data_IF_706487554503
#
_entry.id   IF_706487554503
#
_cell.length_a   1.000
_cell.length_b   1.000
_cell.length_c   1.000
_cell.angle_alpha   90.00
_cell.angle_beta   90.00
_cell.angle_gamma   90.00
#
_symmetry.space_group_name_H-M   'P 1'
#
loop_
_entity.id
_entity.type
_entity.pdbx_description
1 polymer ?
#
# COMPACT_ATOMS: atom_id res chain seq x y z
N UNK A 1 -19.85 3.71 4.20
CA UNK A 1 -18.94 3.45 5.56
C UNK A 1 -17.44 4.14 5.29
N UNK A 2 -16.75 4.95 6.31
CA UNK A 2 -15.27 5.44 6.19
C UNK A 2 -14.18 4.97 6.90
N UNK A 3 -13.11 4.62 6.18
CA UNK A 3 -11.80 3.71 6.41
C UNK A 3 -10.57 4.56 6.47
N UNK A 4 -10.29 4.91 7.45
CA UNK A 4 -8.80 5.70 7.73
C UNK A 4 -7.73 4.19 8.02
N UNK A 5 -6.95 4.12 6.61
CA UNK A 5 -5.76 3.71 6.86
C UNK A 5 -4.47 4.24 6.96
N UNK A 6 -3.87 3.79 8.02
CA UNK A 6 -2.26 4.58 8.29
C UNK A 6 -1.09 3.43 8.24
N UNK A 7 0.03 3.99 7.33
CA UNK A 7 1.25 3.05 7.07
C UNK A 7 2.26 2.79 8.53
N UNK A 8 2.37 3.32 9.36
CA UNK A 8 3.10 3.79 10.30
C UNK A 8 2.42 4.35 11.27
N UNK A 9 3.46 3.98 12.80
CA UNK A 9 2.89 4.47 14.40
C UNK A 9 2.66 5.89 13.89
N UNK A 10 3.51 6.51 13.15
CA UNK A 10 4.00 8.40 13.31
C UNK A 10 2.67 8.81 13.09
N UNK A 11 1.68 8.18 12.02
CA UNK A 11 0.36 8.70 11.37
C UNK A 11 -0.60 8.76 12.76
N UNK A 12 -0.68 9.62 13.29
CA UNK A 12 -1.18 9.97 14.06
C UNK A 12 -2.42 10.65 13.33
N UNK A 13 -3.49 10.98 12.31
CA UNK A 13 -4.28 11.12 11.77
C UNK A 13 -5.77 10.49 12.11
N UNK A 14 -6.62 11.57 12.42
CA UNK A 14 -8.02 10.62 13.10
C UNK A 14 -9.02 11.96 12.33
N UNK A 15 -9.60 10.99 11.95
CA UNK A 15 -10.54 11.52 11.10
C UNK A 15 -11.93 12.73 11.88
N UNK A 16 -12.48 13.30 11.02
CA UNK A 16 -13.43 14.05 11.79
C UNK A 16 -15.01 13.23 12.30
N UNK A 17 -15.25 12.46 11.29
CA UNK A 17 -16.37 11.40 11.05
C UNK A 17 -16.26 10.18 11.47
N UNK A 18 -16.92 9.60 11.23
CA UNK A 18 -16.76 8.21 12.86
C UNK A 18 -16.63 7.05 11.35
N UNK A 19 -14.90 6.69 11.39
CA UNK A 19 -14.03 5.93 10.91
C UNK A 19 -13.48 4.64 11.88
N UNK A 20 -13.51 3.66 10.60
CA UNK A 20 -13.05 2.42 11.15
C UNK A 20 -11.33 2.54 10.81
N UNK A 21 -10.52 2.19 11.70
CA UNK A 21 -8.98 2.61 11.62
C UNK A 21 -8.40 0.68 10.57
N UNK A 22 -7.91 1.08 9.97
CA UNK A 22 -6.66 -0.30 9.55
C UNK A 22 -5.34 0.40 9.34
N UNK A 23 -4.54 -0.22 10.58
CA UNK A 23 -2.98 -0.17 10.42
C UNK A 23 -2.67 -1.06 10.49
N UNK A 24 -1.65 -0.80 8.89
CA UNK A 24 -0.85 -1.56 8.39
C UNK A 24 0.41 -2.35 9.01
N UNK A 25 0.88 -1.01 10.30
CA UNK A 25 1.61 -1.58 11.09
C UNK A 25 1.15 -2.74 12.15
N UNK A 26 -0.13 -2.70 12.39
CA UNK A 26 -0.58 -3.62 13.33
C UNK A 26 -1.09 -4.97 13.08
N UNK A 27 -0.45 -5.97 13.01
CA UNK A 27 -0.78 -7.26 13.09
C UNK A 27 -2.24 -7.87 13.38
N UNK A 28 -2.61 -7.66 14.53
CA UNK A 28 -3.79 -7.53 14.78
C UNK A 28 -5.26 -6.71 14.45
N UNK A 29 -4.52 -5.65 13.72
CA UNK A 29 -5.86 -4.34 12.98
C UNK A 29 -5.83 -5.23 11.39
N UNK A 30 -4.27 -5.23 10.77
CA UNK A 30 -4.25 -5.97 9.02
C UNK A 30 -3.22 -7.25 9.60
N UNK A 31 -3.37 -8.18 9.04
CA UNK A 31 -2.37 -9.05 8.66
C UNK A 31 -1.69 -8.85 7.01
N UNK A 32 -0.15 -8.93 6.73
CA UNK A 32 -0.04 -9.20 5.33
C UNK A 32 1.28 -9.57 5.41
N UNK A 33 1.91 -10.64 4.57
CA UNK A 33 3.11 -11.33 4.52
C UNK A 33 4.24 -10.69 3.07
N UNK A 34 4.06 -9.21 2.30
CA UNK A 34 4.60 -8.58 1.51
C UNK A 34 5.82 -8.87 1.60
N UNK A 35 6.44 -8.12 3.10
CA UNK A 35 7.91 -7.51 3.52
C UNK A 35 8.55 -9.07 3.78
N UNK A 36 7.77 -10.08 4.32
CA UNK A 36 8.39 -11.13 4.31
C UNK A 36 9.26 -11.68 3.00
N UNK A 37 8.44 -11.83 1.71
CA UNK A 37 8.66 -12.09 0.81
C UNK A 37 9.43 -11.02 -0.52
N UNK A 38 9.63 -10.01 0.35
CA UNK A 38 10.37 -9.48 -0.75
C UNK A 38 11.94 -9.55 -1.13
N UNK A 39 12.67 -10.12 -0.52
CA UNK A 39 14.05 -10.93 -1.27
C UNK A 39 13.36 -11.69 -2.09
N UNK A 40 12.71 -11.97 -2.56
CA UNK A 40 11.97 -12.84 -3.97
C UNK A 40 12.25 -12.03 -5.12
N UNK A 41 11.86 -10.83 -4.77
CA UNK A 41 11.95 -9.45 -5.62
C UNK A 41 13.09 -9.43 -6.55
N UNK A 42 13.19 -9.17 -7.85
CA UNK A 42 14.73 -9.18 -8.88
C UNK A 42 14.76 -7.71 -8.46
N UNK A 43 13.76 -6.87 -8.50
CA UNK A 43 14.13 -5.32 -8.04
C UNK A 43 13.33 -4.17 -6.67
N UNK A 44 13.87 -3.43 -6.34
CA UNK A 44 13.32 -2.80 -5.35
C UNK A 44 11.84 -2.08 -6.72
N UNK A 45 10.99 -2.17 -5.92
CA UNK A 45 9.93 -1.73 -6.03
C UNK A 45 9.59 -0.01 -6.24
N UNK A 46 8.95 0.85 -7.15
CA UNK A 46 8.86 1.81 -6.72
C UNK A 46 7.87 2.69 -6.23
N UNK A 47 7.78 4.42 -5.85
CA UNK A 47 6.49 4.89 -4.95
C UNK A 47 5.54 4.68 -5.44
N UNK A 48 5.36 4.43 -6.67
CA UNK A 48 3.68 4.51 -7.50
C UNK A 48 3.20 2.78 -6.92
N UNK A 49 3.95 1.70 -7.80
CA UNK A 49 4.09 0.47 -6.88
C UNK A 49 3.67 0.43 -5.49
N UNK A 50 4.74 1.17 -5.01
CA UNK A 50 4.26 1.06 -3.06
C UNK A 50 3.04 1.12 -2.72
N UNK A 51 2.74 2.16 -3.30
CA UNK A 51 1.03 3.45 -3.04
C UNK A 51 0.28 2.47 -3.69
N UNK A 52 0.46 1.64 -4.87
CA UNK A 52 -0.96 0.85 -5.43
C UNK A 52 -0.87 -0.74 -4.47
N UNK A 53 0.35 -1.35 -4.23
CA UNK A 53 -0.11 -2.01 -3.30
C UNK A 53 -0.15 -1.48 -1.77
N UNK A 54 -0.71 -0.61 -1.12
CA UNK A 54 -1.13 -0.23 0.06
C UNK A 54 -2.63 0.12 -0.57
N UNK A 55 -3.18 0.66 -1.38
CA UNK A 55 -4.16 1.34 -2.58
C UNK A 55 -5.34 -0.50 -2.26
N UNK A 56 -4.42 -1.17 -2.54
CA UNK A 56 -5.23 -2.51 -2.87
C UNK A 56 -5.31 -3.53 -1.28
N UNK A 57 -4.23 -3.63 -0.83
CA UNK A 57 -4.83 -3.86 0.78
C UNK A 57 -5.84 -3.24 1.43
N UNK A 58 -6.04 -1.37 1.27
CA UNK A 58 -6.80 -0.99 1.68
C UNK A 58 -8.52 -1.41 1.04
N UNK A 59 -8.57 -1.82 -0.29
CA UNK A 59 -10.14 -2.01 -1.04
C UNK A 59 -10.03 -3.33 -0.47
N UNK A 60 -9.31 -4.19 -0.36
CA UNK A 60 -9.39 -5.17 -0.02
C UNK A 60 -10.22 -5.78 1.35
N UNK A 61 -9.43 -4.86 2.40
CA UNK A 61 -9.89 -4.81 3.80
C UNK A 61 -11.02 -3.94 3.92
N UNK A 62 -11.53 -2.88 2.86
CA UNK A 62 -12.71 -2.27 2.75
C UNK A 62 -14.07 -3.36 2.38
N UNK A 63 -13.96 -4.07 1.27
CA UNK A 63 -14.64 -5.60 1.18
C UNK A 63 -15.10 -6.44 1.98
N UNK A 64 -14.01 -6.71 2.96
CA UNK A 64 -13.96 -7.24 4.27
C UNK A 64 -15.18 -7.06 5.20
N UNK A 65 -14.30 -6.06 5.71
CA UNK A 65 -14.95 -5.39 6.59
C UNK A 65 -16.68 -4.79 6.42
N UNK A 66 -16.73 -4.22 5.46
CA UNK A 66 -17.82 -3.54 5.28
C UNK A 66 -19.29 -4.80 4.02
N UNK A 67 -19.94 -5.20 4.96
CA UNK A 67 -20.75 -6.30 4.48
C UNK A 67 -21.78 -6.01 3.65
N UNK A 68 -22.22 -6.11 2.22
CA UNK A 68 -23.23 -6.05 1.63
C UNK A 68 -24.88 -5.88 2.16
N UNK A 69 -24.99 -6.87 3.02
CA UNK A 69 -25.93 -7.12 4.60
C UNK A 69 -26.52 -5.71 5.18
N UNK A 70 -25.24 -5.27 5.32
CA UNK A 70 -25.45 -3.23 5.90
C UNK A 70 -25.98 -2.38 5.45
N UNK A 71 -25.69 -2.57 4.07
CA UNK A 71 -26.54 -1.70 2.89
C UNK A 71 -27.51 -0.98 3.22
N UNK A 72 -27.57 0.19 2.71
CA UNK A 72 -29.42 0.76 2.63
C UNK A 72 -30.00 -0.14 1.95
N UNK A 73 -29.69 -0.52 0.97
CA UNK A 73 -30.33 -1.08 -0.17
C UNK A 73 -29.98 -2.82 -0.01
N UNK A 74 -29.30 -3.00 0.76
CA UNK A 74 -28.87 -4.77 0.73
C UNK A 74 -28.17 -4.88 -0.32
N UNK A 75 -27.89 -4.19 -1.47
CA UNK A 75 -26.44 -4.39 -2.31
C UNK A 75 -25.93 -3.52 -2.45
N UNK A 76 -25.81 -2.43 -2.45
CA UNK A 76 -24.66 -1.45 -3.10
C UNK A 76 -24.35 -0.84 -1.79
N UNK A 77 -22.77 -0.69 -2.05
CA UNK A 77 -21.98 -0.19 -0.58
C UNK A 77 -21.31 1.41 -1.04
N UNK A 78 -21.65 2.43 -0.20
CA UNK A 78 -20.88 3.54 0.29
C UNK A 78 -19.88 3.36 0.81
N UNK A 79 -18.61 3.69 0.18
CA UNK A 79 -17.25 3.32 0.83
C UNK A 79 -16.32 4.58 0.68
N UNK A 80 -15.63 4.91 1.56
CA UNK A 80 -14.93 5.86 1.66
C UNK A 80 -13.53 5.49 2.44
N UNK A 81 -12.40 5.33 1.49
CA UNK A 81 -11.25 5.59 2.09
C UNK A 81 -9.96 6.36 2.07
N UNK A 82 -9.72 7.25 3.42
CA UNK A 82 -8.59 7.90 3.43
C UNK A 82 -7.27 7.23 3.68
N UNK A 83 -6.82 7.29 2.55
CA UNK A 83 -5.06 6.71 2.82
C UNK A 83 -4.27 7.59 2.63
N UNK A 84 -2.89 7.08 3.14
CA UNK A 84 -1.40 8.34 2.72
C UNK A 84 -0.71 7.51 1.62
N UNK A 85 -0.61 8.21 0.38
CA UNK A 85 0.50 8.03 -0.59
C UNK A 85 1.37 8.87 -0.71
N UNK A 86 2.56 8.22 -1.17
CA UNK A 86 4.00 9.23 -1.72
C UNK A 86 3.80 10.14 -2.39
N UNK A 87 3.09 9.50 -3.85
CA UNK A 87 2.77 9.94 -5.06
C UNK A 87 1.59 10.70 -5.37
N UNK A 88 0.91 11.62 -4.07
CA UNK A 88 -0.04 12.25 -4.17
C UNK A 88 -0.82 12.87 -5.22
N UNK A 89 -0.23 13.68 -6.40
CA UNK A 89 -0.19 14.15 -7.40
C UNK A 89 -0.80 13.19 -8.17
N UNK A 90 -0.09 12.57 -8.71
CA UNK A 90 -0.15 10.83 -9.62
C UNK A 90 -1.65 10.35 -8.81
N UNK A 91 -1.80 10.18 -7.85
CA UNK A 91 -3.08 9.19 -7.39
C UNK A 91 -4.60 10.77 -7.20
N UNK A 92 -3.91 11.64 -6.58
CA UNK A 92 -5.29 12.70 -7.20
C UNK A 92 -5.60 12.81 -9.07
N UNK A 93 -4.68 12.48 -9.79
CA UNK A 93 -5.06 12.50 -11.03
C UNK A 93 -6.16 11.14 -11.57
N UNK A 94 -5.13 10.02 -11.00
CA UNK A 94 -5.54 8.68 -11.11
C UNK A 94 -7.26 8.38 -10.82
N UNK A 95 -7.46 9.11 -9.69
CA UNK A 95 -8.44 9.19 -8.57
C UNK A 95 -9.60 8.61 -9.24
N UNK A 96 -10.26 9.47 -10.48
CA UNK A 96 -11.49 9.31 -10.68
C UNK A 96 -11.56 8.40 -11.64
N UNK A 97 -10.67 7.46 -12.67
CA UNK A 97 -10.83 6.27 -12.97
C UNK A 97 -10.38 4.96 -12.51
N UNK A 98 -9.80 5.64 -10.79
CA UNK A 98 -10.03 4.39 -9.97
C UNK A 98 -10.92 3.82 -9.27
N UNK A 99 -11.99 5.48 -8.75
CA UNK A 99 -13.51 4.95 -8.14
C UNK A 99 -14.18 4.36 -9.03
N UNK A 100 -14.31 4.54 -10.67
CA UNK A 100 -14.85 4.02 -11.84
C UNK A 100 -14.95 2.65 -11.97
N UNK A 101 -13.20 2.41 -12.37
CA UNK A 101 -12.89 0.95 -11.76
C UNK A 101 -12.98 0.03 -11.40
N UNK A 102 -13.18 0.45 -9.93
CA UNK A 102 -13.86 -0.22 -8.99
C UNK A 102 -15.37 0.14 -8.56
N UNK A 103 -15.71 1.07 -8.93
CA UNK A 103 -17.35 0.84 -8.99
C UNK A 103 -17.71 0.12 -10.24
N UNK A 104 -17.23 0.25 -11.47
CA UNK A 104 -17.73 -1.06 -12.26
C UNK A 104 -17.61 -2.43 -12.16
N UNK A 105 -16.58 -2.85 -10.98
CA UNK A 105 -15.93 -4.06 -10.84
C UNK A 105 -16.93 -4.88 -9.79
N UNK A 106 -17.40 -3.79 -8.76
CA UNK A 106 -18.03 -3.91 -7.06
C UNK A 106 -19.43 -4.08 -7.58
N UNK A 107 -19.75 -2.89 -8.10
CA UNK A 107 -21.21 -2.49 -7.80
C UNK A 107 -21.20 -1.35 -7.20
N UNK A 108 -20.14 -0.96 -6.42
CA UNK A 108 -20.22 -0.26 -5.18
C UNK A 108 -20.19 1.18 -5.32
N UNK A 109 -20.08 1.66 -4.63
CA UNK A 109 -19.73 3.84 -4.72
C UNK A 109 -18.32 3.56 -3.55
N UNK A 110 -17.06 4.20 -4.71
CA UNK A 110 -16.13 3.97 -4.14
C UNK A 110 -15.82 5.60 -4.20
N UNK A 111 -15.38 6.15 -3.24
CA UNK A 111 -14.69 7.58 -3.05
C UNK A 111 -13.32 7.45 -2.30
N UNK A 112 -11.96 7.90 -2.85
CA UNK A 112 -10.84 8.29 -1.80
C UNK A 112 -10.61 9.78 -1.88
N UNK A 113 -9.68 9.47 -0.38
CA UNK A 113 -9.39 10.40 -0.15
C UNK A 113 -7.50 10.31 0.34
N UNK A 114 -7.05 10.72 -0.62
CA UNK A 114 -5.49 10.55 -0.58
C UNK A 114 -4.65 11.78 0.40
N UNK A 115 -3.79 11.30 1.20
CA UNK A 115 -3.03 12.17 1.93
C UNK A 115 -1.55 12.00 1.73
N UNK A 116 -0.89 13.14 1.36
CA UNK A 116 0.84 12.72 1.34
C UNK A 116 1.24 12.68 2.87
N UNK A 117 2.31 11.45 2.24
CA UNK A 117 3.15 10.86 3.18
C UNK A 117 4.88 10.81 2.88
N UNK A 118 5.39 11.05 3.67
CA UNK A 118 7.03 10.49 3.54
C UNK A 118 7.39 9.05 3.34
N UNK A 119 8.52 8.36 2.94
CA UNK A 119 8.70 7.15 3.15
C UNK A 119 8.72 7.08 4.57
N UNK A 120 8.68 5.35 5.11
CA UNK A 120 8.67 5.45 6.70
C UNK A 120 10.01 5.01 6.63
N UNK A 121 10.31 5.09 7.92
CA UNK A 121 11.98 4.87 8.17
C UNK A 121 12.10 3.32 8.08
N UNK A 122 11.28 2.38 8.37
CA UNK A 122 11.02 1.12 7.90
C UNK A 122 11.14 0.77 6.65
N UNK A 123 10.71 1.50 5.72
CA UNK A 123 10.91 1.35 4.48
C UNK A 123 11.89 1.56 3.77
N UNK A 124 12.67 2.81 4.63
CA UNK A 124 14.21 3.10 4.19
C UNK A 124 14.75 1.92 4.53
N UNK A 125 14.97 1.85 5.57
CA UNK A 125 15.83 0.74 6.38
C UNK A 125 15.65 -0.27 5.45
N UNK A 126 14.74 -0.77 5.27
CA UNK A 126 14.22 -2.51 3.82
C UNK A 126 15.19 -1.12 2.66
N UNK A 127 15.29 -0.71 1.88
CA UNK A 127 15.31 0.04 0.87
C UNK A 127 17.26 -0.44 0.91
N UNK A 128 17.63 0.90 1.90
CA UNK A 128 19.53 0.38 2.32
C UNK A 128 19.39 -1.11 2.38
N UNK A 129 19.07 -2.08 3.13
CA UNK A 129 19.39 -3.20 3.28
C UNK A 129 19.24 -3.78 1.94
N UNK A 130 18.59 -3.88 0.51
CA UNK A 130 18.20 -4.62 -0.54
C UNK A 130 19.43 -3.60 -0.77
N UNK A 131 20.17 -2.68 -0.98
CA UNK A 131 20.53 -1.51 -2.26
C UNK A 131 21.98 -2.26 -1.27
N UNK A 132 22.50 -2.60 -0.44
CA UNK A 132 23.60 -3.24 0.15
C UNK A 132 24.16 -5.00 -0.01
N UNK A 133 22.90 -5.64 -0.49
CA UNK A 133 22.44 -6.84 -0.54
C UNK A 133 23.08 -6.92 -2.45
N UNK A 134 22.62 -6.29 -3.30
CA UNK A 134 22.95 -5.84 -4.29
C UNK A 134 24.14 -5.69 -4.91
N UNK A 135 24.71 -4.82 -4.25
CA UNK A 135 26.09 -4.12 -3.83
C UNK A 135 27.34 -5.60 -4.02
N UNK A 136 26.52 -6.21 -2.75
CA UNK A 136 28.00 -7.57 -2.25
C UNK A 136 27.78 -8.48 -3.71
N UNK A 137 26.41 -8.78 -4.07
CA UNK A 137 26.24 -9.68 -5.42
C UNK A 137 27.00 -9.05 -6.25
N UNK A 138 27.36 -7.45 -6.82
CA UNK A 138 27.98 -7.43 -7.72
C UNK A 138 29.69 -7.44 -7.98
N UNK A 139 29.97 -7.15 -6.60
CA UNK A 139 31.29 -7.36 -6.04
C UNK A 139 31.72 -8.93 -6.34
N UNK A 140 31.19 -9.92 -5.81
CA UNK A 140 30.84 -11.33 -6.04
C UNK A 140 31.11 -11.40 -7.35
N UNK A 141 30.90 -11.14 -8.51
CA UNK A 141 30.67 -11.37 -9.82
C UNK A 141 31.68 -10.41 -10.26
N UNK A 142 32.49 -9.30 -9.90
CA UNK A 142 33.53 -8.96 -10.48
C UNK A 142 34.77 -9.68 -9.90
N UNK A 143 34.96 -10.36 -9.00
CA UNK A 143 35.77 -11.20 -8.19
C UNK A 143 35.81 -12.44 -9.07
N UNK A 144 34.76 -13.13 -9.58
CA UNK A 144 34.39 -14.01 -10.13
C UNK A 144 35.37 -14.18 -11.89
N UNK A 145 35.20 -13.03 -12.13
CA UNK A 145 35.08 -12.56 -13.96
C UNK A 145 36.36 -12.16 -13.87
N UNK A 146 37.58 -11.93 -12.58
CA UNK A 146 39.11 -12.03 -12.56
C UNK A 146 39.56 -12.82 -12.40
N UNK A 147 39.26 -13.79 -11.85
CA UNK A 147 39.80 -15.06 -11.54
C UNK A 147 39.47 -16.28 -12.81
N UNK A 148 38.29 -15.79 -13.60
CA UNK A 148 38.57 -16.59 -15.18
C UNK A 148 39.98 -16.17 -16.40
N UNK A 149 40.30 -14.95 -15.97
CA UNK A 149 41.11 -14.51 -16.66
C UNK A 149 42.90 -15.19 -16.53
N UNK A 150 42.92 -15.71 -15.65
CA UNK A 150 44.00 -16.76 -15.29
C UNK A 150 44.26 -17.54 -15.74
#
# INVERSE_FOLDING_TARGET
MNIVCRIDNTDTFKSTEQATYIDFFDSNSFSYTFWDNRNKLPHWYSQQALDLLYISLAVFAADRLCLRKNAVDGWSRDLKICIPVLEYDLWEQAKETLEEMLGFLSGDEWTFVFRKREWTENEKTKHEKWEKSKQQVKDYELLCMDLIHL
#
